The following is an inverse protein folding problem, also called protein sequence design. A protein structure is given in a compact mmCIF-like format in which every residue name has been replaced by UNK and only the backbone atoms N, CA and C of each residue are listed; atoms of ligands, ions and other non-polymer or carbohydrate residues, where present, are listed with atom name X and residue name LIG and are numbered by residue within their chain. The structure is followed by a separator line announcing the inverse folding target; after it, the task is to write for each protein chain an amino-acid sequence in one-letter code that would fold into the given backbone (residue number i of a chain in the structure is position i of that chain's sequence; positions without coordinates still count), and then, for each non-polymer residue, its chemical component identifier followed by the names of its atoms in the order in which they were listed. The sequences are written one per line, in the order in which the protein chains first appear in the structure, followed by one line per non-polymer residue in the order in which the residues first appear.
data_IF_691840370459
#
_entry.id   IF_691840370459
#
_cell.length_a   1.000
_cell.length_b   1.000
_cell.length_c   1.000
_cell.angle_alpha   90.00
_cell.angle_beta   90.00
_cell.angle_gamma   90.00
#
_symmetry.space_group_name_H-M   'P 1'
#
loop_
_entity.id
_entity.type
_entity.pdbx_description
1 polymer ?
#
# COMPACT_ATOMS: atom_id res chain seq x y z
N UNK A 1 9.77 -2.86 -9.43
CA UNK A 1 8.87 -1.71 -8.89
C UNK A 1 9.24 -2.48 -7.34
N UNK A 2 10.07 -2.03 -6.26
CA UNK A 2 10.22 -2.17 -4.94
C UNK A 2 8.88 -1.77 -4.01
N UNK A 3 8.41 -3.14 -3.95
CA UNK A 3 6.76 -2.91 -3.15
C UNK A 3 7.24 -3.17 -1.10
N UNK A 4 6.30 -2.10 -1.26
CA UNK A 4 6.38 -2.40 0.43
C UNK A 4 6.15 -4.02 0.81
N UNK A 5 6.94 -4.52 1.20
CA UNK A 5 6.81 -5.85 1.16
C UNK A 5 8.06 -6.56 2.04
N UNK A 6 8.39 -7.65 3.45
CA UNK A 6 9.49 -7.61 4.07
C UNK A 6 9.71 -8.87 3.13
N UNK A 7 11.03 -8.96 3.64
CA UNK A 7 11.88 -10.26 2.62
C UNK A 7 10.93 -11.50 2.57
N UNK A 8 10.20 -12.15 3.85
CA UNK A 8 10.04 -12.86 3.69
C UNK A 8 8.78 -13.01 2.73
N UNK A 9 8.07 -11.30 2.64
CA UNK A 9 6.82 -11.73 1.28
C UNK A 9 7.68 -11.56 0.33
N UNK A 10 8.90 -10.96 -0.46
CA UNK A 10 9.34 -10.89 -1.48
C UNK A 10 9.89 -12.12 -2.03
N UNK A 11 10.28 -13.01 -1.35
CA UNK A 11 10.89 -14.69 -1.41
C UNK A 11 9.91 -15.32 -1.05
N UNK A 12 8.34 -15.36 -1.05
CA UNK A 12 7.11 -15.84 -0.93
C UNK A 12 6.69 -15.25 -2.72
N UNK A 13 7.02 -14.09 -2.92
CA UNK A 13 6.34 -13.66 -3.96
C UNK A 13 7.10 -13.85 -5.12
N UNK A 14 8.41 -14.02 -5.52
CA UNK A 14 9.38 -14.36 -6.08
C UNK A 14 10.50 -15.65 -6.03
N UNK A 15 10.24 -16.29 -6.80
CA UNK A 15 11.36 -17.44 -6.01
C UNK A 15 12.47 -17.08 -7.41
N UNK A 16 12.82 -16.16 -7.99
CA UNK A 16 14.09 -16.29 -8.78
C UNK A 16 15.07 -14.87 -8.09
N UNK A 17 14.01 -14.69 -6.93
CA UNK A 17 14.94 -13.19 -6.60
C UNK A 17 16.29 -13.03 -5.76
N UNK A 18 17.08 -12.88 -6.33
CA UNK A 18 18.30 -12.58 -5.61
C UNK A 18 18.47 -11.65 -4.46
N UNK A 19 18.69 -11.87 -3.22
CA UNK A 19 18.33 -10.84 -2.12
C UNK A 19 19.83 -10.98 -1.79
N UNK A 20 20.85 -9.37 -1.65
CA UNK A 20 21.90 -8.85 -0.85
C UNK A 20 22.11 -7.98 -0.36
N UNK A 21 22.05 -8.15 1.00
CA UNK A 21 22.17 -7.50 2.52
C UNK A 21 23.24 -6.77 2.15
N UNK A 22 23.04 -5.12 2.06
CA UNK A 22 23.92 -3.96 2.49
C UNK A 22 24.94 -4.38 3.83
N UNK A 23 26.28 -4.83 4.30
CA UNK A 23 26.93 -4.53 5.20
C UNK A 23 27.17 -2.96 5.57
N UNK A 24 26.85 -1.83 4.86
CA UNK A 24 26.76 -0.82 5.20
C UNK A 24 26.47 -0.31 5.95
N UNK A 25 26.56 -0.65 7.41
CA UNK A 25 25.74 0.04 9.17
C UNK A 25 25.28 1.52 8.76
N UNK A 26 23.80 1.94 8.35
CA UNK A 26 23.06 2.77 8.31
C UNK A 26 23.87 3.89 9.67
N UNK A 27 24.84 4.37 9.59
CA UNK A 27 24.97 5.56 10.44
C UNK A 27 24.62 6.10 10.99
N UNK A 28 23.11 6.18 11.16
CA UNK A 28 22.31 7.88 11.57
C UNK A 28 22.52 7.74 13.01
N UNK A 29 23.39 8.79 13.32
CA UNK A 29 23.54 9.42 14.96
C UNK A 29 22.08 8.73 15.08
N UNK A 30 21.30 8.13 15.82
CA UNK A 30 19.73 8.82 16.51
C UNK A 30 19.78 10.27 16.69
N UNK A 31 18.83 10.60 16.01
CA UNK A 31 18.91 12.42 16.84
C UNK A 31 18.17 12.40 17.86
N UNK A 32 18.79 13.29 18.86
CA UNK A 32 18.45 13.17 20.35
C UNK A 32 16.58 13.76 20.16
N UNK A 33 16.08 14.27 19.60
CA UNK A 33 15.11 14.12 19.00
C UNK A 33 14.05 12.93 18.06
N UNK A 34 14.64 12.23 18.24
CA UNK A 34 14.02 11.04 18.20
C UNK A 34 12.62 10.85 18.56
N UNK A 35 12.29 11.18 19.85
CA UNK A 35 10.92 11.36 19.87
C UNK A 35 9.64 11.67 19.84
N UNK A 36 9.97 13.06 19.08
CA UNK A 36 8.79 13.61 18.23
C UNK A 36 8.01 13.02 17.31
N UNK A 37 8.29 11.69 17.13
CA UNK A 37 8.14 10.95 15.88
C UNK A 37 6.29 10.94 15.80
N UNK A 38 5.42 11.56 16.99
CA UNK A 38 4.28 10.93 17.41
C UNK A 38 3.25 11.97 16.63
N UNK A 39 4.44 13.45 15.95
CA UNK A 39 4.13 14.28 15.37
C UNK A 39 4.46 13.88 13.67
N UNK A 40 3.81 13.72 12.65
CA UNK A 40 3.84 13.52 11.17
C UNK A 40 4.82 14.45 10.94
N UNK A 41 6.15 14.84 10.75
CA UNK A 41 6.85 15.62 10.04
C UNK A 41 6.39 16.46 9.41
N UNK A 42 5.98 17.63 9.18
CA UNK A 42 6.17 18.85 8.57
C UNK A 42 6.93 19.02 7.55
N UNK A 43 7.01 18.80 6.64
CA UNK A 43 7.85 18.89 4.96
C UNK A 43 8.99 19.57 5.22
N UNK A 44 10.19 19.68 5.12
CA UNK A 44 11.22 20.35 5.47
C UNK A 44 11.05 21.91 4.12
N UNK A 45 10.85 22.84 4.72
CA UNK A 45 10.96 24.08 3.92
C UNK A 45 11.77 23.96 2.79
N UNK A 46 13.36 23.07 1.96
CA UNK A 46 13.74 23.10 1.08
C UNK A 46 13.19 22.46 -0.14
N UNK A 47 12.28 21.40 0.40
CA UNK A 47 11.54 20.32 -0.09
C UNK A 47 10.40 20.68 -0.56
N UNK A 48 9.94 21.59 -0.15
CA UNK A 48 8.61 22.34 -0.25
C UNK A 48 8.44 22.94 -1.53
N UNK A 49 9.74 24.16 -1.24
CA UNK A 49 9.93 24.99 -2.51
C UNK A 49 10.81 24.57 -3.45
N UNK A 50 10.81 23.00 -3.64
CA UNK A 50 11.28 22.45 -4.66
C UNK A 50 10.19 21.62 -5.75
N UNK A 51 9.47 21.25 -4.51
CA UNK A 51 7.91 20.77 -5.22
C UNK A 51 6.99 22.28 -6.16
N UNK A 52 6.20 21.01 -7.07
CA UNK A 52 5.52 22.35 -7.31
C UNK A 52 4.16 22.57 -6.37
N UNK A 53 3.55 23.33 -7.48
CA UNK A 53 2.00 23.83 -6.06
C UNK A 53 1.59 23.08 -5.44
N UNK A 54 1.37 22.85 -3.76
CA UNK A 54 1.17 21.82 -3.15
C UNK A 54 -0.42 21.07 -3.80
N UNK A 55 -0.71 20.11 -3.25
CA UNK A 55 -1.95 19.96 -3.76
C UNK A 55 -2.69 19.67 -2.42
N UNK A 56 -3.96 20.60 -1.54
CA UNK A 56 -4.50 20.47 -1.06
C UNK A 56 -5.61 19.93 -0.76
N UNK A 57 -5.90 19.25 -1.55
CA UNK A 57 -6.88 18.07 -1.38
C UNK A 57 -7.05 16.89 -0.40
N UNK A 58 -5.83 16.96 0.39
CA UNK A 58 -5.47 16.20 1.69
C UNK A 58 -4.28 16.33 1.83
N UNK A 59 -4.19 16.26 3.41
CA UNK A 59 -3.09 17.24 4.46
C UNK A 59 -1.60 15.80 3.17
N UNK A 60 -0.67 17.01 3.46
CA UNK A 60 0.56 17.18 2.88
C UNK A 60 1.19 15.38 3.29
N UNK A 61 1.50 14.58 4.04
CA UNK A 61 1.41 13.76 4.72
C UNK A 61 0.56 12.70 5.56
N UNK A 62 -0.51 12.56 4.49
CA UNK A 62 -1.35 11.74 4.92
C UNK A 62 -0.67 10.59 4.20
N UNK A 63 -1.26 9.47 4.24
CA UNK A 63 -0.50 8.40 3.84
C UNK A 63 -1.47 7.09 3.52
N UNK A 64 -1.37 6.52 2.29
CA UNK A 64 -2.19 5.98 1.79
C UNK A 64 -1.71 4.92 0.85
N UNK A 65 -2.27 4.76 -0.07
CA UNK A 65 -2.28 3.37 -1.45
C UNK A 65 -2.20 4.31 -2.67
N UNK A 66 -1.27 4.63 -3.19
CA UNK A 66 -1.52 5.11 -4.80
C UNK A 66 -1.60 4.11 -5.73
N UNK A 67 -2.75 3.66 -6.67
CA UNK A 67 -3.05 2.76 -7.06
C UNK A 67 -3.14 3.16 -8.80
N UNK A 68 -2.71 2.78 -9.96
CA UNK A 68 -2.72 3.00 -10.98
C UNK A 68 -2.68 2.13 -12.17
N UNK A 69 -3.08 2.58 -13.23
CA UNK A 69 -2.95 2.24 -14.57
C UNK A 69 -2.87 3.15 -15.74
N UNK A 70 -2.97 2.66 -17.15
CA UNK A 70 -2.62 3.35 -18.49
C UNK A 70 -3.63 4.40 -18.51
N UNK A 71 -4.84 4.13 -17.79
CA UNK A 71 -6.03 4.72 -17.97
C UNK A 71 -6.71 5.42 -16.82
N UNK A 72 -6.34 5.36 -15.54
CA UNK A 72 -6.91 5.68 -14.56
C UNK A 72 -5.73 5.79 -13.12
N UNK A 73 -6.38 6.89 -12.25
CA UNK A 73 -4.90 6.53 -10.79
C UNK A 73 -6.05 7.06 -10.06
N UNK A 74 -5.63 6.57 -8.75
CA UNK A 74 -6.81 6.33 -7.63
C UNK A 74 -5.81 6.29 -6.71
N UNK A 75 -6.27 7.36 -5.72
CA UNK A 75 -5.39 7.35 -4.06
C UNK A 75 -6.30 6.49 -2.47
N UNK A 76 -5.95 6.13 -2.30
CA UNK A 76 -6.65 4.64 -1.45
C UNK A 76 -6.51 5.73 0.13
N UNK A 77 -6.67 6.74 0.68
CA UNK A 77 -6.64 6.60 2.20
C UNK A 77 -6.12 5.67 3.29
N UNK A 78 -4.92 5.59 3.73
CA UNK A 78 -5.22 4.56 4.93
C UNK A 78 -6.13 4.81 5.86
N UNK A 79 -6.75 6.40 6.52
CA UNK A 79 -7.79 6.52 7.24
C UNK A 79 -9.06 5.91 6.90
N UNK A 80 -9.71 5.97 5.04
CA UNK A 80 -10.71 5.53 4.50
C UNK A 80 -10.48 4.37 4.63
N UNK A 81 -9.55 3.08 4.33
CA UNK A 81 -9.14 2.09 4.71
C UNK A 81 -9.33 1.24 5.92
N UNK A 82 -8.75 1.80 6.99
CA UNK A 82 -8.86 1.55 8.39
C UNK A 82 -10.85 1.65 9.01
N UNK A 83 -10.92 2.63 8.07
CA UNK A 83 -12.46 3.02 8.48
C UNK A 83 -13.57 2.19 8.12
N UNK A 84 -13.23 0.86 7.03
CA UNK A 84 -13.86 0.17 6.42
C UNK A 84 -13.42 -0.83 6.95
N UNK A 85 -12.80 -1.65 8.46
CA UNK A 85 -12.68 -2.88 8.78
C UNK A 85 -11.31 -3.48 8.04
N UNK A 86 -10.74 -2.28 7.53
CA UNK A 86 -9.09 -2.47 7.05
C UNK A 86 -9.19 -3.18 5.90
N UNK A 87 -10.36 -3.01 4.77
CA UNK A 87 -10.52 -3.70 3.56
C UNK A 87 -11.42 -2.65 2.59
N UNK A 88 -11.42 -2.86 1.72
CA UNK A 88 -12.24 -2.54 0.84
C UNK A 88 -12.39 -3.37 -0.72
N UNK A 89 -13.68 -3.62 -1.26
CA UNK A 89 -13.72 -4.33 -2.64
C UNK A 89 -14.50 -3.25 -3.55
N UNK A 90 -13.39 -2.53 -3.94
CA UNK A 90 -13.99 -1.73 -4.85
C UNK A 90 -13.93 -1.94 -6.61
N UNK A 91 -14.49 -0.81 -7.51
CA UNK A 91 -14.34 -1.09 -9.03
C UNK A 91 -13.42 0.23 -9.52
N UNK A 92 -12.77 -0.17 -10.22
CA UNK A 92 -10.92 0.29 -10.56
C UNK A 92 -10.91 -0.51 -12.42
N UNK A 93 -11.34 0.49 -13.05
CA UNK A 93 -11.78 0.49 -14.66
C UNK A 93 -11.96 -0.74 -15.49
N UNK A 94 -13.39 -1.09 -14.66
CA UNK A 94 -14.66 -2.54 -15.14
C UNK A 94 -14.22 -3.36 -13.94
N UNK A 95 -12.75 -3.51 -13.49
CA UNK A 95 -12.15 -4.46 -13.01
C UNK A 95 -12.33 -4.36 -11.67
N UNK A 96 -12.69 -5.63 -10.48
CA UNK A 96 -12.83 -5.47 -9.17
C UNK A 96 -11.39 -5.40 -8.41
N UNK A 97 -10.96 -4.78 -7.55
CA UNK A 97 -9.79 -4.26 -6.60
C UNK A 97 -10.46 -4.13 -5.21
N UNK A 98 -9.71 -5.52 -4.58
CA UNK A 98 -9.52 -5.24 -3.22
C UNK A 98 -8.14 -4.49 -2.96
N UNK A 99 -8.90 -3.70 -2.11
CA UNK A 99 -7.68 -2.76 -0.87
C UNK A 99 -7.52 -3.26 0.16
N UNK A 100 -6.81 -3.66 1.02
CA UNK A 100 -6.75 -3.72 2.18
C UNK A 100 -5.31 -3.56 2.95
N UNK A 101 -5.15 -3.33 4.35
CA UNK A 101 -4.06 -3.62 5.22
C UNK A 101 -3.47 -4.83 5.44
N UNK A 102 -2.14 -5.10 4.74
CA UNK A 102 -1.24 -5.82 4.97
C UNK A 102 -0.34 -6.12 6.46
N UNK A 103 -0.80 -6.91 7.29
CA UNK A 103 -0.41 -6.49 8.74
C UNK A 103 1.12 -7.24 8.50
N UNK A 104 1.81 -8.37 7.58
CA UNK A 104 2.96 -7.84 7.77
C UNK A 104 3.95 -7.32 7.09
N UNK A 105 3.68 -6.71 6.30
CA UNK A 105 4.12 -5.29 5.90
C UNK A 105 3.65 -4.07 6.41
N UNK A 106 2.81 -4.36 7.24
CA UNK A 106 2.26 -3.00 7.84
C UNK A 106 2.06 -1.73 6.60
N UNK A 107 1.82 -2.24 5.88
CA UNK A 107 1.34 -1.01 4.76
C UNK A 107 -0.09 -1.73 4.13
N UNK A 108 -0.43 -0.74 3.42
CA UNK A 108 -2.03 -1.26 1.91
C UNK A 108 -1.45 -2.02 1.11
N UNK A 109 -2.32 -2.61 -0.03
CA UNK A 109 -1.64 -3.44 -0.58
C UNK A 109 -2.75 -3.57 -1.63
N UNK A 110 -2.92 -3.80 -2.81
CA UNK A 110 -3.89 -3.89 -3.40
C UNK A 110 -4.17 -5.09 -4.73
N UNK A 111 -4.91 -5.93 -5.24
CA UNK A 111 -4.81 -7.09 -6.19
C UNK A 111 -6.32 -6.67 -6.90
N UNK A 112 -6.13 -7.21 -7.95
CA UNK A 112 -7.53 -7.51 -8.71
C UNK A 112 -8.21 -9.14 -8.13
N UNK A 113 -9.49 -8.83 -8.10
CA UNK A 113 -10.35 -9.85 -7.52
C UNK A 113 -11.84 -10.13 -8.41
N UNK A 114 -12.45 -11.36 -7.93
CA UNK A 114 -13.40 -11.63 -8.46
C UNK A 114 -14.50 -11.71 -7.19
N UNK A 115 -13.43 -12.05 -5.86
CA UNK A 115 -14.40 -12.08 -4.71
C UNK A 115 -15.55 -10.86 -4.77
N UNK A 116 -16.81 -10.73 -4.18
CA UNK A 116 -17.68 -9.62 -3.70
C UNK A 116 -17.64 -9.33 -2.31
N UNK A 117 -17.35 -9.88 -1.35
CA UNK A 117 -17.13 -10.04 0.05
C UNK A 117 -15.58 -10.74 0.39
N UNK A 118 -15.32 -10.30 1.72
CA UNK A 118 -13.86 -10.71 2.48
C UNK A 118 -14.78 -10.34 4.11
N UNK A 119 -13.61 -10.93 5.04
CA UNK A 119 -13.88 -10.81 5.60
C UNK A 119 -12.53 -11.54 7.11
N UNK A 120 -12.09 -10.96 8.07
CA UNK A 120 -10.96 -10.99 8.44
C UNK A 120 -11.46 -11.78 9.61
N UNK A 121 -10.21 -13.01 9.27
CA UNK A 121 -10.19 -14.33 10.59
C UNK A 121 -8.64 -14.32 10.83
N UNK A 122 -8.81 -15.46 12.08
CA UNK A 122 -7.23 -15.72 12.63
C UNK A 122 -6.14 -15.27 12.06
N UNK A 123 -6.08 -16.44 11.15
CA UNK A 123 -5.34 -16.91 9.80
C UNK A 123 -5.06 -15.86 8.70
N UNK A 124 -6.41 -14.83 8.67
CA UNK A 124 -6.05 -13.84 7.67
C UNK A 124 -7.08 -13.27 6.68
N UNK A 125 -7.12 -12.59 5.38
CA UNK A 125 -8.29 -11.91 4.90
C UNK A 125 -9.09 -13.18 4.10
N UNK A 126 -10.10 -14.00 4.37
CA UNK A 126 -10.73 -14.60 3.99
C UNK A 126 -11.71 -14.13 2.90
N UNK A 127 -11.97 -14.64 1.56
CA UNK A 127 -12.57 -13.65 0.41
C UNK A 127 -13.61 -14.91 -0.09
N UNK A 128 -14.91 -14.22 -0.28
CA UNK A 128 -16.23 -15.57 -0.85
C UNK A 128 -15.77 -16.44 -1.47
N UNK A 129 -14.71 -15.89 -2.75
CA UNK A 129 -14.11 -17.31 -3.57
C UNK A 129 -13.78 -18.36 -3.01
N UNK A 130 -13.52 -17.95 -1.60
CA UNK A 130 -12.68 -19.43 -0.56
C UNK A 130 -11.41 -18.95 -0.71
N UNK A 131 -10.65 -18.10 -1.39
CA UNK A 131 -9.26 -17.85 -1.41
C UNK A 131 -9.14 -16.97 0.14
N UNK A 132 -7.86 -16.61 0.32
CA UNK A 132 -7.64 -16.53 1.91
C UNK A 132 -5.77 -15.41 1.45
N UNK A 133 -5.91 -14.21 1.94
CA UNK A 133 -4.75 -13.62 2.06
C UNK A 133 -4.49 -13.41 2.93
N UNK A 134 -2.47 -13.98 3.10
CA UNK A 134 -2.05 -14.05 4.55
C UNK A 134 -0.66 -13.60 4.04
N UNK A 135 -0.41 -12.73 4.86
CA UNK A 135 1.22 -12.06 4.58
C UNK A 135 1.20 -11.46 3.04
N UNK A 136 0.01 -10.52 2.48
CA UNK A 136 0.15 -10.35 1.18
C UNK A 136 0.33 -11.42 0.10
N UNK A 137 0.46 -12.52 0.73
CA UNK A 137 0.42 -13.43 -0.33
C UNK A 137 -1.35 -13.97 -0.69
N UNK A 138 -1.94 -14.57 -2.05
CA UNK A 138 -3.05 -15.43 -2.03
C UNK A 138 -2.96 -16.60 -2.12
N UNK A 139 -3.79 -17.53 -1.30
CA UNK A 139 -4.22 -18.86 -1.45
C UNK A 139 -5.26 -19.64 -1.40
N UNK A 140 -5.06 -20.51 -2.48
CA UNK A 140 -6.48 -21.34 -3.07
C UNK A 140 -6.93 -22.14 -1.15
N UNK A 141 -8.08 -22.73 -1.28
CA UNK A 141 -8.75 -23.56 -0.70
C UNK A 141 -8.03 -25.02 -0.37
N UNK A 142 -7.09 -25.53 -1.29
CA UNK A 142 -6.23 -26.35 -0.79
C UNK A 142 -4.83 -25.74 -0.16
N UNK A 143 -4.87 -24.89 0.43
CA UNK A 143 -3.53 -24.15 1.07
C UNK A 143 -2.43 -23.73 -0.31
N UNK A 144 -2.85 -24.19 -1.57
CA UNK A 144 -1.50 -23.67 -2.38
C UNK A 144 -1.49 -21.87 -2.61
N UNK A 145 0.04 -21.23 -2.76
CA UNK A 145 -0.28 -20.38 -3.35
C UNK A 145 -0.78 -20.12 -4.81
N UNK A 146 -1.28 -18.90 -5.05
CA UNK A 146 -1.89 -18.65 -6.25
C UNK A 146 -1.12 -17.40 -6.84
N UNK A 147 -1.11 -17.31 -8.09
CA UNK A 147 -0.44 -16.25 -8.40
C UNK A 147 -1.92 -15.10 -8.76
N UNK A 148 -0.99 -13.92 -7.76
CA UNK A 148 -2.29 -12.60 -7.74
C UNK A 148 -1.78 -11.69 -8.61
N UNK A 149 -2.70 -11.12 -9.41
CA UNK A 149 -3.04 -10.04 -10.43
C UNK A 149 -3.06 -8.99 -9.55
N UNK A 150 -1.93 -7.75 -9.94
CA UNK A 150 -2.00 -6.79 -8.84
C UNK A 150 -1.74 -5.77 -9.96
N UNK A 151 -2.05 -4.54 -9.62
CA UNK A 151 -2.52 -3.04 -10.39
C UNK A 151 -0.85 -2.65 -9.82
N UNK A 152 -0.37 -1.36 -10.83
CA UNK A 152 0.72 -0.46 -10.50
C UNK A 152 -0.17 0.42 -8.96
N UNK A 153 1.14 0.03 -8.68
CA UNK A 153 0.47 0.84 -6.93
C UNK A 153 2.10 1.33 -5.95
N UNK A 154 1.82 1.98 -5.03
CA UNK A 154 2.93 2.35 -4.54
C UNK A 154 1.70 2.86 -2.95
N UNK A 155 2.72 2.79 -2.01
CA UNK A 155 1.64 2.83 -0.57
C UNK A 155 3.02 4.45 -0.56
N UNK A 156 2.78 5.19 -0.30
CA UNK A 156 3.14 6.90 0.26
C UNK A 156 2.62 7.76 0.64
N UNK A 157 3.43 8.93 0.98
CA UNK A 157 2.94 10.26 1.52
C UNK A 157 1.55 10.67 0.23
N UNK A 158 0.59 11.61 0.44
CA UNK A 158 -0.08 12.32 -0.19
C UNK A 158 0.80 13.23 -1.40
N UNK A 159 1.44 14.08 -0.55
CA UNK A 159 2.74 15.06 -1.69
C UNK A 159 3.14 13.71 -2.35
N UNK A 160 3.63 13.08 -2.77
CA UNK A 160 4.52 12.24 -3.23
C UNK A 160 3.70 11.47 -4.54
N UNK A 161 2.67 11.26 -4.21
CA UNK A 161 1.44 10.78 -5.22
C UNK A 161 0.52 11.62 -5.91
N UNK A 162 0.61 13.09 -5.39
CA UNK A 162 -0.12 13.89 -5.85
C UNK A 162 0.59 15.01 -7.11
N UNK A 163 1.57 14.92 -6.88
CA UNK A 163 2.77 15.39 -7.61
C UNK A 163 3.01 14.92 -8.89
N UNK A 164 3.15 13.49 -9.03
CA UNK A 164 3.03 12.75 -10.23
C UNK A 164 1.56 12.61 -10.50
N UNK A 165 0.25 12.37 -10.11
CA UNK A 165 -0.53 12.12 -10.74
C UNK A 165 -1.81 13.39 -10.42
N UNK A 166 -1.82 14.13 -10.70
CA UNK A 166 -2.46 15.61 -10.35
C UNK A 166 -3.86 15.44 -10.11
N UNK A 167 -4.27 14.65 -11.55
CA UNK A 167 -5.84 14.87 -11.69
C UNK A 167 -5.48 13.22 -10.89
N UNK A 168 -5.15 12.50 -10.14
CA UNK A 168 -5.68 11.63 -9.17
C UNK A 168 -7.27 11.50 -8.71
N UNK A 169 -7.80 10.66 -8.81
CA UNK A 169 -8.98 10.23 -7.95
C UNK A 169 -8.72 9.41 -6.75
N UNK A 170 -9.82 10.52 -5.72
CA UNK A 170 -9.56 9.97 -4.45
C UNK A 170 -10.27 9.04 -3.73
N UNK A 171 -9.98 7.95 -3.48
CA UNK A 171 -10.98 7.19 -2.79
C UNK A 171 -11.85 7.61 -1.68
N UNK A 172 -12.95 7.33 -1.78
CA UNK A 172 -14.10 8.01 -0.01
C UNK A 172 -15.10 6.73 -0.24
N UNK A 173 -15.05 6.29 1.03
CA UNK A 173 -16.33 5.18 1.24
C UNK A 173 -17.34 5.47 0.89
#
# INVERSE_FOLDING_TARGET
NLLHMSVDQALASYDELEIAISERPIRGSPSRWWPLAESVPALPDRLRNTMAGEDTRRPTMDVGLGVWNQRIQRYYPMESISASDDFVIDEFDGRRLLVYFDPAGHALSALYTQATSAEWRDMGLVLNTGTVIRGGALYGQDGNRLEAERPMQLFTRWYGYALTFPTTEIYEP
#
